data_IF_348697832039
#
_entry.id   IF_348697832039
#
_cell.length_a   1.000
_cell.length_b   1.000
_cell.length_c   1.000
_cell.angle_alpha   90.00
_cell.angle_beta   90.00
_cell.angle_gamma   90.00
#
_symmetry.space_group_name_H-M   'P 1'
#
loop_
_entity.id
_entity.type
_entity.pdbx_description
1 polymer ?
#
# COMPACT_ATOMS: atom_id res chain seq x y z
N UNK A 1 24.72 31.18 7.24
CA UNK A 1 23.66 30.24 7.65
C UNK A 1 22.65 30.24 7.61
N UNK A 2 22.46 28.68 7.23
CA UNK A 2 21.07 28.25 6.60
C UNK A 2 20.05 28.46 7.89
N UNK A 3 19.13 29.06 7.33
CA UNK A 3 18.06 29.19 9.03
C UNK A 3 16.99 28.03 8.61
N UNK A 4 15.64 28.07 9.50
CA UNK A 4 14.85 27.01 9.66
C UNK A 4 14.06 27.53 8.65
N UNK A 5 13.80 28.15 8.11
CA UNK A 5 12.59 28.93 6.45
C UNK A 5 13.43 28.27 5.36
N UNK A 6 14.61 28.11 5.35
CA UNK A 6 15.45 27.97 3.98
C UNK A 6 15.20 26.47 4.02
N UNK A 7 15.38 25.14 5.17
CA UNK A 7 15.12 23.60 5.61
C UNK A 7 13.97 23.41 5.05
N UNK A 8 13.12 24.13 5.45
CA UNK A 8 11.45 23.91 5.26
C UNK A 8 11.30 24.10 4.20
N UNK A 9 11.75 25.00 3.27
CA UNK A 9 11.34 25.50 1.85
C UNK A 9 12.47 24.22 0.74
N UNK A 10 13.73 23.79 1.30
CA UNK A 10 14.25 22.94 0.57
C UNK A 10 13.31 21.40 1.01
N UNK A 11 12.89 21.04 2.04
CA UNK A 11 12.65 20.02 2.37
C UNK A 11 10.79 19.51 1.33
N UNK A 12 10.60 21.32 1.28
CA UNK A 12 9.42 21.38 0.32
C UNK A 12 9.37 20.73 -0.94
N UNK A 13 10.89 20.98 -1.50
CA UNK A 13 11.46 20.63 -2.79
C UNK A 13 11.51 19.01 -3.27
N UNK A 14 12.35 18.69 -1.55
CA UNK A 14 12.23 17.23 -1.79
C UNK A 14 10.95 16.52 -1.84
N UNK A 15 10.42 16.70 -0.91
CA UNK A 15 8.89 16.09 -0.99
C UNK A 15 8.19 16.09 -2.40
N UNK A 16 8.56 17.07 -3.01
CA UNK A 16 8.13 17.49 -4.14
C UNK A 16 8.63 16.34 -5.31
N UNK A 17 9.82 15.76 -5.22
CA UNK A 17 10.73 14.99 -5.70
C UNK A 17 10.27 13.44 -5.08
N UNK A 18 9.86 13.36 -4.52
CA UNK A 18 9.93 12.09 -3.50
C UNK A 18 10.83 11.66 -3.17
N UNK A 19 11.86 12.65 -2.26
CA UNK A 19 13.06 12.23 -1.52
C UNK A 19 12.37 12.43 -0.41
N UNK A 20 11.35 11.44 0.26
CA UNK A 20 11.16 11.63 1.70
C UNK A 20 12.04 11.66 2.42
N UNK A 21 13.02 10.36 2.59
CA UNK A 21 14.06 10.47 3.49
C UNK A 21 15.08 11.97 3.91
N UNK A 22 15.37 12.43 2.48
CA UNK A 22 15.90 13.36 2.33
C UNK A 22 15.11 14.66 3.23
N UNK A 23 13.74 15.13 2.72
CA UNK A 23 12.89 15.74 3.39
C UNK A 23 12.46 15.52 4.91
N UNK A 24 12.86 14.49 5.38
CA UNK A 24 12.54 14.55 6.63
C UNK A 24 14.23 14.89 7.49
N UNK A 25 15.03 14.50 6.86
CA UNK A 25 16.53 14.85 7.69
C UNK A 25 16.99 16.72 7.62
N UNK A 26 15.93 16.75 6.52
CA UNK A 26 16.06 18.22 6.36
C UNK A 26 15.19 19.33 7.59
N UNK A 27 13.88 18.80 7.79
CA UNK A 27 12.92 19.32 8.74
C UNK A 27 13.20 18.27 10.34
N UNK A 28 14.45 17.51 10.52
CA UNK A 28 14.92 17.25 11.26
C UNK A 28 15.47 18.09 11.84
N UNK A 29 16.87 18.73 11.27
CA UNK A 29 17.43 20.20 11.42
C UNK A 29 17.23 21.59 11.47
N UNK A 30 15.68 21.75 10.66
CA UNK A 30 15.15 22.69 10.76
C UNK A 30 14.05 22.52 12.61
N UNK A 31 13.87 21.70 13.12
CA UNK A 31 13.62 21.61 13.99
C UNK A 31 14.26 21.42 15.41
N UNK A 32 15.48 21.51 15.02
CA UNK A 32 16.55 21.90 15.94
C UNK A 32 17.13 23.23 15.83
N UNK A 33 16.67 23.70 15.04
CA UNK A 33 16.91 25.56 14.80
C UNK A 33 15.78 26.65 15.36
N UNK A 34 14.56 26.10 15.44
CA UNK A 34 13.42 26.38 15.84
C UNK A 34 12.45 25.94 15.64
N UNK A 35 12.10 24.72 16.61
CA UNK A 35 11.02 23.97 17.05
C UNK A 35 9.40 24.27 17.08
N UNK A 36 9.35 25.58 17.12
CA UNK A 36 8.14 26.26 17.43
C UNK A 36 7.56 27.09 16.06
N UNK A 37 8.48 26.53 15.12
CA UNK A 37 8.26 27.08 13.26
C UNK A 37 6.98 26.49 13.14
N UNK A 38 5.68 28.00 12.58
CA UNK A 38 5.24 27.87 11.84
C UNK A 38 4.99 26.98 10.86
N UNK A 39 3.85 25.81 10.95
CA UNK A 39 4.07 24.83 10.05
C UNK A 39 5.07 23.70 10.02
N UNK A 40 6.08 24.15 10.50
CA UNK A 40 6.96 22.67 11.05
C UNK A 40 6.75 21.64 11.02
N UNK A 41 5.55 21.36 12.48
CA UNK A 41 5.00 20.02 12.47
C UNK A 41 4.33 19.35 11.50
N UNK A 42 3.27 20.33 10.60
CA UNK A 42 2.26 19.77 9.55
C UNK A 42 3.56 19.53 8.34
N UNK A 43 4.61 19.88 8.15
CA UNK A 43 5.41 19.60 7.33
C UNK A 43 6.30 18.35 8.12
N UNK A 44 6.55 18.04 8.89
CA UNK A 44 7.43 17.01 9.44
C UNK A 44 6.48 15.96 9.37
N UNK A 45 5.09 16.07 9.86
CA UNK A 45 3.84 15.10 10.01
C UNK A 45 3.89 14.09 8.71
N UNK A 46 3.69 15.25 7.43
CA UNK A 46 3.43 14.73 6.09
C UNK A 46 4.60 14.04 5.62
N UNK A 47 6.48 14.77 6.21
CA UNK A 47 7.14 13.77 5.69
C UNK A 47 7.44 12.26 6.00
N UNK A 48 7.66 12.11 7.35
CA UNK A 48 7.51 10.75 8.13
C UNK A 48 6.46 9.98 7.91
N UNK A 49 4.81 10.61 7.46
CA UNK A 49 4.55 9.58 6.66
C UNK A 49 4.46 9.47 5.36
N UNK A 50 4.81 10.21 4.84
CA UNK A 50 4.96 9.61 3.05
C UNK A 50 6.66 8.70 2.87
N UNK A 51 7.60 8.62 4.20
CA UNK A 51 8.74 8.23 4.01
C UNK A 51 8.34 7.04 5.08
N UNK A 52 7.08 6.66 5.42
CA UNK A 52 6.75 5.04 6.14
C UNK A 52 7.49 5.16 7.32
N UNK A 53 7.65 6.74 8.06
CA UNK A 53 8.10 6.34 9.44
C UNK A 53 6.90 6.96 10.56
N UNK A 54 6.09 6.01 10.24
CA UNK A 54 4.42 5.80 10.46
C UNK A 54 4.70 6.13 12.04
N UNK A 55 5.22 5.02 12.83
CA UNK A 55 5.07 5.50 14.57
C UNK A 55 6.07 6.94 14.89
N UNK A 56 6.92 7.74 14.16
CA UNK A 56 7.36 8.91 14.34
C UNK A 56 5.98 9.51 14.08
N UNK A 57 5.58 9.59 12.74
CA UNK A 57 4.66 10.76 12.61
C UNK A 57 3.20 10.33 13.72
N UNK A 58 2.90 9.62 14.35
CA UNK A 58 2.46 8.91 15.09
C UNK A 58 2.62 9.93 16.39
N UNK A 59 3.70 9.56 16.92
CA UNK A 59 4.41 9.51 18.24
C UNK A 59 4.21 11.66 18.12
N UNK A 60 5.29 12.21 17.22
CA UNK A 60 5.41 13.73 16.87
C UNK A 60 4.17 13.91 16.97
N UNK A 61 2.96 13.74 16.21
CA UNK A 61 1.79 14.61 16.58
C UNK A 61 0.81 14.37 17.74
N UNK A 62 0.83 12.95 18.65
CA UNK A 62 0.87 12.92 19.62
C UNK A 62 1.40 13.78 21.11
N UNK A 63 2.30 14.21 20.68
CA UNK A 63 3.12 15.31 21.32
C UNK A 63 2.43 16.67 21.48
N UNK A 64 2.27 17.02 20.64
CA UNK A 64 1.79 18.26 20.19
C UNK A 64 -0.18 18.67 20.84
N UNK A 65 -0.44 17.36 20.79
CA UNK A 65 -1.77 17.58 21.83
C UNK A 65 -2.70 18.25 21.12
N UNK A 66 -3.63 18.96 21.52
CA UNK A 66 -4.38 19.35 21.31
C UNK A 66 -4.50 20.90 20.38
N UNK A 67 -3.13 21.09 20.13
CA UNK A 67 -2.51 22.57 19.72
C UNK A 67 -1.98 21.65 17.71
N UNK A 68 -2.53 20.41 17.64
CA UNK A 68 -2.16 19.92 16.44
C UNK A 68 -3.44 20.76 15.83
N UNK A 69 -2.80 21.03 14.27
CA UNK A 69 -3.57 21.37 13.21
C UNK A 69 -4.44 19.85 12.67
N UNK A 70 -5.05 20.53 11.32
CA UNK A 70 -5.65 19.71 10.91
C UNK A 70 -4.87 18.31 10.22
N UNK A 71 -3.91 19.29 9.10
CA UNK A 71 -3.14 18.66 8.80
C UNK A 71 -2.08 16.86 9.35
N UNK A 72 -1.50 17.76 10.66
CA UNK A 72 -0.81 16.37 11.31
C UNK A 72 -1.93 15.47 11.84
N UNK A 73 -3.27 16.10 12.47
CA UNK A 73 -4.11 14.90 12.71
C UNK A 73 -4.93 14.01 11.71
N UNK A 74 -4.65 14.70 10.20
CA UNK A 74 -5.00 13.90 9.19
C UNK A 74 -3.81 12.61 8.57
N UNK A 75 -2.42 13.26 9.05
CA UNK A 75 -1.04 12.71 8.47
C UNK A 75 -1.01 11.27 9.71
N UNK A 76 -1.64 11.22 11.05
CA UNK A 76 -1.49 10.54 12.29
C UNK A 76 -2.63 9.58 11.52
N UNK A 77 -3.73 9.93 11.58
CA UNK A 77 -4.94 8.99 11.20
C UNK A 77 -4.50 8.01 9.97
N UNK A 78 -3.81 8.61 8.72
CA UNK A 78 -3.28 7.89 8.01
C UNK A 78 -2.31 6.92 8.04
N UNK A 79 -1.76 7.78 9.05
CA UNK A 79 -0.29 6.35 9.67
C UNK A 79 -1.02 5.10 10.80
N UNK A 80 -1.80 5.42 11.32
CA UNK A 80 -2.77 4.15 12.43
C UNK A 80 -3.07 3.35 11.27
N UNK A 81 -3.77 3.56 9.85
CA UNK A 81 -4.19 2.80 9.16
C UNK A 81 -3.03 2.31 8.27
N UNK A 82 -2.14 2.65 8.25
CA UNK A 82 -0.81 1.43 7.44
C UNK A 82 -0.14 1.06 8.50
N UNK A 83 -0.49 1.03 9.59
CA UNK A 83 0.16 0.03 10.89
C UNK A 83 -1.06 -1.05 11.17
N UNK A 84 -2.15 -0.91 10.73
CA UNK A 84 -3.41 -1.70 10.45
C UNK A 84 -4.09 -1.33 11.99
N UNK A 85 -4.14 -0.37 12.45
CA UNK A 85 -4.58 0.28 13.91
C UNK A 85 -6.17 0.84 13.50
N UNK A 86 -7.31 0.02 13.09
CA UNK A 86 -8.36 0.55 11.88
C UNK A 86 -9.28 1.33 12.99
N UNK A 87 -9.38 1.00 14.19
CA UNK A 87 -10.23 1.48 14.86
C UNK A 87 -9.86 3.03 15.39
N UNK A 88 -8.56 3.33 15.95
CA UNK A 88 -7.89 4.36 16.19
C UNK A 88 -7.47 5.14 15.28
N UNK A 89 -7.51 4.88 14.08
CA UNK A 89 -7.35 5.51 12.28
C UNK A 89 -8.69 6.24 12.26
N UNK A 90 -9.63 5.34 12.64
CA UNK A 90 -10.80 5.59 11.95
C UNK A 90 -11.65 7.05 13.33
N UNK A 91 -11.05 7.02 14.22
CA UNK A 91 -11.34 8.05 14.99
C UNK A 91 -10.68 9.00 15.51
N UNK A 92 -9.42 9.24 14.55
CA UNK A 92 -8.34 9.94 14.41
C UNK A 92 -8.88 10.74 12.72
N UNK A 93 -9.48 10.03 11.73
CA UNK A 93 -10.37 10.72 10.53
C UNK A 93 -11.54 11.27 11.19
N UNK A 94 -12.74 11.08 12.04
CA UNK A 94 -13.44 11.69 12.82
C UNK A 94 -13.06 12.71 13.65
N UNK A 95 -12.21 12.88 14.25
CA UNK A 95 -11.57 14.26 14.75
C UNK A 95 -11.11 15.15 13.88
N UNK A 96 -10.80 14.55 12.65
CA UNK A 96 -10.26 15.78 11.40
C UNK A 96 -11.41 16.02 11.01
N UNK A 97 -12.60 15.20 10.74
CA UNK A 97 -13.66 16.01 9.79
C UNK A 97 -14.26 16.70 10.84
N UNK A 98 -14.45 16.41 12.36
CA UNK A 98 -15.23 17.27 13.28
C UNK A 98 -14.72 18.79 12.97
N UNK A 99 -13.33 18.93 12.83
CA UNK A 99 -13.42 20.60 12.44
C UNK A 99 -12.74 21.00 11.02
N UNK A 100 -12.90 19.86 9.72
CA UNK A 100 -13.12 20.26 8.76
C UNK A 100 -14.06 19.05 7.95
N UNK A 101 -15.38 19.50 8.15
CA UNK A 101 -16.86 18.86 7.66
C UNK A 101 -16.73 18.57 6.15
N UNK A 102 -15.78 19.37 5.52
CA UNK A 102 -15.83 19.31 3.65
C UNK A 102 -14.47 18.80 3.13
N UNK A 103 -12.82 18.21 4.33
CA UNK A 103 -12.22 17.75 3.71
C UNK A 103 -12.49 15.96 3.04
N UNK A 104 -12.69 16.35 1.48
CA UNK A 104 -12.88 14.87 1.07
C UNK A 104 -11.94 13.95 1.20
N UNK A 105 -10.26 14.55 1.42
CA UNK A 105 -9.05 13.24 1.67
C UNK A 105 -9.40 12.57 3.10
N UNK A 106 -9.85 12.98 3.76
CA UNK A 106 -10.43 12.52 5.31
C UNK A 106 -11.51 11.52 5.18
N UNK A 107 -12.76 11.94 4.57
CA UNK A 107 -13.76 10.65 4.31
C UNK A 107 -13.10 9.81 3.38
N UNK A 108 -12.23 9.78 2.11
CA UNK A 108 -11.73 9.21 1.38
C UNK A 108 -10.30 7.93 2.48
N UNK A 109 -9.67 9.04 3.02
CA UNK A 109 -8.85 8.32 4.00
C UNK A 109 -9.43 6.82 4.93
N UNK A 110 -10.70 7.50 5.42
CA UNK A 110 -11.26 6.88 6.24
C UNK A 110 -12.23 5.57 5.95
N UNK A 111 -12.14 5.35 4.46
CA UNK A 111 -12.83 4.14 4.36
C UNK A 111 -12.51 2.48 4.05
N UNK A 112 -11.85 2.92 4.31
CA UNK A 112 -10.61 1.94 4.64
C UNK A 112 -11.06 1.26 5.99
N UNK A 113 -10.27 2.02 6.82
CA UNK A 113 -10.54 1.82 8.73
C UNK A 113 -11.84 1.37 8.87
N UNK A 114 -13.28 2.00 8.06
CA UNK A 114 -14.69 1.91 8.39
C UNK A 114 -14.80 0.77 7.96
N UNK A 115 -14.56 0.02 7.08
CA UNK A 115 -14.88 -1.29 6.42
C UNK A 115 -14.40 -2.45 7.30
N UNK A 116 -13.22 -2.47 7.81
CA UNK A 116 -12.56 -3.14 8.83
C UNK A 116 -13.84 -3.06 10.30
N UNK A 117 -13.84 -2.04 10.42
CA UNK A 117 -14.57 -1.83 12.00
C UNK A 117 -16.19 -1.53 11.52
N UNK A 118 -16.78 -1.13 10.89
CA UNK A 118 -18.28 -1.01 10.60
C UNK A 118 -18.99 -1.49 9.48
N UNK A 119 -17.85 -2.37 8.76
CA UNK A 119 -18.22 -3.02 7.06
C UNK A 119 -18.60 -2.39 6.01
N UNK A 120 -19.41 -2.83 5.29
CA UNK A 120 -19.39 -2.07 3.90
C UNK A 120 -20.57 -1.10 3.61
N UNK A 121 -21.39 -0.74 4.63
CA UNK A 121 -22.33 0.44 4.65
C UNK A 121 -21.38 1.54 4.85
N UNK A 122 -20.76 1.41 5.94
CA UNK A 122 -20.35 2.68 6.52
C UNK A 122 -18.98 2.82 5.29
N UNK A 123 -18.30 2.35 4.66
CA UNK A 123 -17.61 2.39 3.82
C UNK A 123 -18.04 3.15 2.77
N UNK A 124 -18.59 2.70 1.87
CA UNK A 124 -19.97 3.23 1.23
C UNK A 124 -20.39 4.56 1.46
N UNK A 125 -20.75 4.75 2.40
CA UNK A 125 -21.45 6.19 2.86
C UNK A 125 -19.74 7.24 3.28
N UNK A 126 -18.72 6.67 3.34
CA UNK A 126 -17.85 7.59 3.63
C UNK A 126 -17.09 8.17 2.13
N UNK A 127 -16.83 6.87 0.93
CA UNK A 127 -16.76 6.84 -0.20
C UNK A 127 -17.83 7.79 -0.86
N UNK A 128 -19.07 7.58 -0.78
CA UNK A 128 -20.25 8.60 -1.75
C UNK A 128 -20.02 10.10 -0.41
N UNK A 129 -19.44 10.31 0.48
CA UNK A 129 -19.72 11.37 1.42
C UNK A 129 -18.06 12.19 0.65
N UNK A 130 -17.34 11.24 0.25
CA UNK A 130 -15.49 11.97 -0.46
C UNK A 130 -16.32 12.32 -1.50
N UNK A 131 -16.43 11.58 -2.31
CA UNK A 131 -17.29 11.86 -3.85
C UNK A 131 -17.85 13.18 -4.22
N UNK A 132 -18.77 13.36 -2.92
CA UNK A 132 -19.45 14.63 -2.95
C UNK A 132 -19.10 16.02 -2.12
N UNK A 133 -17.74 15.87 -2.04
CA UNK A 133 -16.97 17.38 -1.35
C UNK A 133 -16.95 18.25 -2.23
N UNK A 134 -16.91 19.29 -2.36
CA UNK A 134 -16.05 20.38 -2.84
C UNK A 134 -14.56 20.49 -3.61
N UNK A 135 -14.07 20.23 -4.72
CA UNK A 135 -12.70 19.84 -5.54
C UNK A 135 -12.43 18.37 -4.90
N UNK A 136 -13.71 17.49 -4.50
CA UNK A 136 -13.15 16.40 -4.67
C UNK A 136 -12.51 15.21 -6.14
N UNK A 137 -11.12 14.86 -5.43
CA UNK A 137 -10.29 13.55 -6.27
C UNK A 137 -11.18 12.87 -7.45
N UNK A 138 -11.16 13.09 -8.51
CA UNK A 138 -11.97 12.14 -9.81
C UNK A 138 -11.79 10.87 -9.81
N UNK A 139 -10.58 10.26 -9.22
CA UNK A 139 -10.47 8.94 -8.08
C UNK A 139 -11.21 8.35 -7.48
N UNK A 140 -12.24 8.82 -6.49
CA UNK A 140 -12.73 8.37 -5.76
C UNK A 140 -13.89 7.83 -6.12
N UNK A 141 -14.69 8.18 -7.35
CA UNK A 141 -15.68 7.42 -7.99
C UNK A 141 -15.30 6.60 -8.62
N UNK A 142 -13.89 5.96 -8.66
CA UNK A 142 -13.17 5.09 -9.86
C UNK A 142 -13.31 3.86 -8.43
N UNK A 143 -13.00 4.56 -7.14
CA UNK A 143 -12.60 3.39 -5.97
C UNK A 143 -14.27 2.98 -5.84
N UNK A 144 -15.16 4.24 -5.44
CA UNK A 144 -16.38 4.02 -5.25
C UNK A 144 -17.01 3.38 -6.33
N UNK A 145 -17.36 3.20 -7.58
CA UNK A 145 -18.05 2.78 -8.47
C UNK A 145 -17.53 1.24 -7.80
N UNK A 146 -15.79 1.00 -7.87
CA UNK A 146 -15.13 -0.31 -7.85
C UNK A 146 -15.96 -1.53 -6.55
N UNK A 147 -15.84 -0.16 -5.65
CA UNK A 147 -16.47 -0.98 -4.21
C UNK A 147 -17.68 -1.15 -4.19
N UNK A 148 -18.77 -0.60 -4.93
CA UNK A 148 -20.36 -0.75 -5.42
C UNK A 148 -20.54 -2.13 -5.97
N UNK A 149 -19.41 -2.32 -7.01
CA UNK A 149 -19.58 -3.55 -7.51
C UNK A 149 -19.15 -4.65 -7.49
N UNK A 150 -18.12 -4.43 -6.44
CA UNK A 150 -17.66 -6.08 -5.97
C UNK A 150 -18.46 -5.70 -4.28
N UNK A 151 -19.22 -4.95 -4.08
CA UNK A 151 -20.31 -5.33 -2.79
C UNK A 151 -21.61 -5.93 -3.44
N UNK A 152 -21.92 -6.28 -4.17
CA UNK A 152 -23.00 -6.62 -5.46
C UNK A 152 -23.91 -5.59 -5.83
N UNK A 153 -23.45 -4.40 -5.72
CA UNK A 153 -24.31 -3.19 -6.04
C UNK A 153 -24.45 -2.63 -7.25
N UNK A 154 -24.53 -3.34 -8.60
CA UNK A 154 -24.08 -3.34 -9.83
C UNK A 154 -24.77 -2.26 -10.55
N UNK A 155 -26.29 -1.70 -10.05
CA UNK A 155 -26.93 -0.90 -10.66
C UNK A 155 -26.53 0.53 -10.06
N UNK A 156 -25.83 0.67 -8.59
CA UNK A 156 -25.51 1.61 -8.07
C UNK A 156 -24.04 2.02 -8.71
N UNK A 157 -23.30 1.00 -9.03
CA UNK A 157 -22.04 0.91 -9.63
C UNK A 157 -21.65 1.81 -11.02
N UNK A 158 -22.96 1.39 -11.83
CA UNK A 158 -23.67 1.69 -13.27
C UNK A 158 -23.60 3.09 -12.90
N UNK A 159 -24.52 3.55 -12.33
CA UNK A 159 -25.03 4.76 -12.49
C UNK A 159 -23.81 5.81 -11.84
N UNK A 160 -22.44 5.10 -11.08
CA UNK A 160 -21.45 6.20 -10.91
C UNK A 160 -20.55 6.14 -12.10
N UNK A 161 -20.47 5.35 -13.14
CA UNK A 161 -19.53 4.92 -14.03
C UNK A 161 -20.22 5.59 -15.42
N UNK A 162 -21.88 5.92 -15.58
CA UNK A 162 -21.99 6.75 -16.54
C UNK A 162 -22.13 7.69 -16.35
N UNK A 163 -22.20 8.16 -14.73
CA UNK A 163 -21.80 9.65 -14.54
C UNK A 163 -20.79 10.24 -14.70
N UNK A 164 -19.65 9.79 -13.84
CA UNK A 164 -18.58 10.42 -13.33
C UNK A 164 -17.28 9.61 -14.17
N UNK A 165 -17.38 8.39 -14.83
CA UNK A 165 -16.21 7.80 -15.46
C UNK A 165 -16.30 7.27 -16.95
N UNK A 166 -17.18 7.30 -17.44
CA UNK A 166 -17.57 6.43 -18.91
C UNK A 166 -16.54 8.07 -19.63
N UNK A 167 -17.03 9.03 -19.58
CA UNK A 167 -16.08 10.42 -20.36
C UNK A 167 -14.46 10.78 -19.49
N UNK A 168 -14.11 9.55 -18.86
CA UNK A 168 -13.12 10.49 -18.10
C UNK A 168 -12.39 9.18 -17.85
N UNK A 169 -11.38 8.56 -18.64
CA UNK A 169 -10.26 7.55 -18.75
C UNK A 169 -9.47 7.49 -17.43
N UNK A 170 -9.04 8.89 -17.46
CA UNK A 170 -7.81 8.78 -15.99
C UNK A 170 -8.84 8.53 -14.77
N UNK A 171 -10.03 8.53 -14.41
CA UNK A 171 -10.66 8.08 -13.12
C UNK A 171 -10.74 6.83 -13.13
N UNK A 172 -10.59 5.88 -14.35
CA UNK A 172 -11.12 4.82 -14.24
C UNK A 172 -10.10 3.32 -14.24
N UNK A 173 -9.32 4.01 -13.57
CA UNK A 173 -8.10 2.62 -13.34
C UNK A 173 -8.40 1.81 -12.26
N UNK A 174 -9.31 2.39 -11.14
CA UNK A 174 -9.40 1.52 -10.29
C UNK A 174 -10.83 0.12 -10.69
N UNK A 175 -11.54 0.54 -11.53
CA UNK A 175 -13.12 0.26 -12.42
C UNK A 175 -12.01 -1.02 -13.30
N UNK A 176 -11.47 -0.64 -13.87
CA UNK A 176 -10.85 -1.42 -15.26
C UNK A 176 -10.08 -2.14 -15.03
N UNK A 177 -9.27 -1.95 -13.23
CA UNK A 177 -8.54 -3.31 -12.80
C UNK A 177 -9.51 -4.11 -11.98
N UNK A 178 -10.37 -3.56 -11.75
CA UNK A 178 -11.59 -4.90 -10.72
C UNK A 178 -12.15 -5.34 -12.38
N UNK A 179 -12.29 -5.06 -13.14
CA UNK A 179 -13.02 -5.33 -14.19
C UNK A 179 -12.37 -6.51 -14.93
N UNK A 180 -11.20 -6.41 -14.85
CA UNK A 180 -9.94 -7.51 -15.61
C UNK A 180 -9.91 -8.64 -14.51
N UNK A 181 -9.88 -8.75 -13.43
CA UNK A 181 -9.76 -9.60 -12.54
C UNK A 181 -11.17 -10.34 -12.44
N UNK A 182 -12.30 -9.83 -12.79
CA UNK A 182 -13.50 -9.96 -12.43
C UNK A 182 -14.11 -11.63 -12.88
N UNK A 183 -13.34 -12.23 -13.70
CA UNK A 183 -13.35 -13.71 -14.18
C UNK A 183 -12.65 -14.60 -12.89
N UNK A 184 -11.95 -13.98 -11.69
CA UNK A 184 -10.83 -14.91 -11.33
C UNK A 184 -11.19 -14.63 -9.87
N UNK A 185 -12.35 -13.99 -9.15
CA UNK A 185 -12.94 -13.50 -8.52
C UNK A 185 -13.26 -14.96 -7.63
N UNK A 186 -13.24 -14.97 -6.47
CA UNK A 186 -14.10 -16.59 -5.97
C UNK A 186 -15.67 -15.73 -5.64
N UNK A 187 -16.37 -16.91 -5.44
CA UNK A 187 -17.32 -16.20 -5.06
C UNK A 187 -17.78 -15.78 -3.67
N UNK A 188 -17.17 -16.11 -2.46
CA UNK A 188 -16.31 -15.72 -1.56
C UNK A 188 -15.46 -14.78 -1.09
N UNK A 189 -15.26 -14.01 -2.29
CA UNK A 189 -13.82 -13.08 -2.26
C UNK A 189 -14.23 -11.82 -1.06
N UNK A 190 -13.30 -12.06 0.07
CA UNK A 190 -13.30 -10.80 1.14
C UNK A 190 -13.01 -9.42 0.57
N UNK A 191 -13.28 -8.42 1.01
CA UNK A 191 -12.74 -6.94 0.73
C UNK A 191 -12.36 -6.90 1.94
N UNK A 192 -10.79 -6.30 1.82
CA UNK A 192 -10.23 -5.63 3.33
C UNK A 192 -10.66 -3.89 2.76
N UNK A 193 -10.26 -3.00 4.08
CA UNK A 193 -10.20 -1.96 4.35
C UNK A 193 -8.30 -1.60 4.52
N UNK A 194 -7.21 -2.47 5.05
CA UNK A 194 -6.63 -2.39 5.66
C UNK A 194 -5.41 -3.61 4.84
N UNK A 195 -4.23 -3.03 5.12
CA UNK A 195 -3.01 -4.26 4.11
C UNK A 195 -2.63 -5.09 5.23
N UNK A 196 -2.54 -4.67 7.02
CA UNK A 196 -2.45 -5.86 7.64
C UNK A 196 -3.34 -7.12 7.61
N UNK A 197 -4.62 -6.60 8.14
CA UNK A 197 -5.43 -8.08 8.03
C UNK A 197 -6.20 -8.84 6.86
N UNK A 198 -5.68 -8.32 5.67
CA UNK A 198 -5.40 -8.74 4.22
C UNK A 198 -4.31 -9.72 4.31
N UNK A 199 -3.51 -9.36 4.42
CA UNK A 199 -1.80 -10.30 4.30
C UNK A 199 -1.77 -11.60 5.73
N UNK A 200 -2.70 -11.13 6.72
CA UNK A 200 -3.37 -12.38 7.70
C UNK A 200 -3.77 -13.19 7.19
N UNK A 201 -5.29 -12.95 6.09
CA UNK A 201 -5.95 -13.34 5.55
C UNK A 201 -5.16 -14.46 4.75
N UNK A 202 -4.36 -13.91 4.08
CA UNK A 202 -3.50 -14.59 3.03
C UNK A 202 -2.74 -15.73 3.66
N UNK A 203 -1.76 -15.43 4.75
CA UNK A 203 -0.98 -16.39 4.95
C UNK A 203 -1.96 -17.59 6.10
N UNK A 204 -3.09 -17.27 6.51
CA UNK A 204 -4.33 -18.27 6.14
C UNK A 204 -4.91 -19.23 5.48
N UNK A 205 -4.85 -18.64 4.29
CA UNK A 205 -5.63 -19.09 3.41
C UNK A 205 -4.33 -20.24 2.48
N UNK A 206 -2.80 -20.41 3.12
CA UNK A 206 -2.33 -20.76 1.83
C UNK A 206 -2.20 -22.37 3.18
N UNK A 207 -2.38 -23.50 2.05
CA UNK A 207 -2.77 -24.21 2.04
C UNK A 207 -1.42 -25.46 2.62
N UNK A 208 -0.40 -25.03 1.90
CA UNK A 208 0.76 -25.53 2.05
C UNK A 208 2.04 -25.28 2.65
N UNK A 209 2.80 -25.51 3.78
CA UNK A 209 3.67 -25.47 4.47
C UNK A 209 4.67 -25.12 3.56
N UNK A 210 6.23 -24.14 4.28
CA UNK A 210 7.16 -23.31 2.68
C UNK A 210 7.48 -21.77 3.73
N UNK A 211 8.24 -21.00 2.37
CA UNK A 211 8.54 -19.98 2.70
C UNK A 211 7.40 -19.55 2.48
N UNK A 212 7.65 -17.73 3.42
CA UNK A 212 7.23 -16.77 3.71
C UNK A 212 8.04 -15.72 3.00
N UNK A 213 7.25 -15.59 1.77
CA UNK A 213 8.57 -14.45 1.15
C UNK A 213 7.78 -12.75 1.35
N UNK A 214 8.56 -11.93 1.28
CA UNK A 214 8.31 -10.53 0.75
C UNK A 214 9.57 -9.29 -0.44
N UNK A 215 9.07 -8.84 -1.29
CA UNK A 215 9.62 -8.70 -2.40
C UNK A 215 9.21 -7.14 -2.44
N UNK A 216 10.48 -5.97 -2.01
CA UNK A 216 10.29 -4.61 -1.80
C UNK A 216 9.68 -3.77 0.09
N UNK A 217 10.89 -4.52 0.99
CA UNK A 217 10.19 -4.19 2.22
C UNK A 217 10.53 -2.51 2.79
N UNK A 218 11.36 -2.09 1.57
CA UNK A 218 11.86 -0.57 2.37
C UNK A 218 11.94 -0.09 3.63
N UNK A 219 11.15 0.07 4.27
CA UNK A 219 10.83 0.51 5.67
C UNK A 219 10.09 -0.66 6.94
N UNK A 220 9.64 -1.81 6.14
CA UNK A 220 9.57 -2.90 6.62
C UNK A 220 8.26 -2.67 7.09
N UNK A 221 7.26 -2.28 6.80
CA UNK A 221 6.01 -1.82 7.56
C UNK A 221 4.91 -3.53 7.15
N UNK A 222 4.99 -3.85 6.00
CA UNK A 222 4.26 -4.85 5.49
C UNK A 222 5.20 -6.44 5.94
N UNK A 223 6.48 -6.13 5.74
CA UNK A 223 7.24 -7.75 6.08
C UNK A 223 6.98 -7.88 8.02
N UNK A 224 6.36 -6.90 8.81
CA UNK A 224 6.50 -6.79 9.88
C UNK A 224 5.00 -6.95 10.43
N UNK A 225 3.90 -6.83 9.29
CA UNK A 225 2.83 -7.29 9.25
C UNK A 225 2.66 -8.82 9.01
N UNK A 226 3.32 -9.51 8.13
CA UNK A 226 3.84 -11.36 7.80
C UNK A 226 4.45 -11.70 8.73
N UNK A 227 5.69 -11.12 9.48
CA UNK A 227 6.57 -11.59 11.22
C UNK A 227 5.61 -12.33 12.14
N UNK A 228 4.69 -10.88 12.24
CA UNK A 228 3.72 -11.08 13.82
C UNK A 228 2.64 -11.91 13.10
N UNK A 229 2.55 -12.29 11.91
CA UNK A 229 1.05 -13.46 11.63
C UNK A 229 1.44 -14.31 11.40
N UNK A 230 2.66 -14.85 10.75
CA UNK A 230 3.31 -15.92 10.05
C UNK A 230 3.38 -17.36 11.06
N UNK A 231 4.23 -17.17 12.12
CA UNK A 231 4.30 -18.15 12.95
C UNK A 231 5.64 -19.00 12.71
N UNK A 232 6.63 -18.59 12.04
CA UNK A 232 7.66 -18.77 11.33
C UNK A 232 8.45 -17.77 11.17
N UNK A 233 10.03 -18.05 10.22
CA UNK A 233 11.00 -17.22 9.89
C UNK A 233 9.93 -16.21 8.17
N UNK A 234 9.89 -15.16 8.09
CA UNK A 234 9.62 -14.40 6.95
C UNK A 234 11.29 -13.20 6.14
N UNK A 235 10.99 -13.82 5.11
CA UNK A 235 12.37 -13.86 4.50
C UNK A 235 11.86 -12.04 3.63
N UNK A 236 12.86 -11.01 3.59
CA UNK A 236 12.43 -9.86 3.08
C UNK A 236 13.42 -9.09 2.14
N UNK A 237 12.94 -9.07 0.98
CA UNK A 237 13.95 -8.41 -0.03
C UNK A 237 13.80 -7.42 -0.62
N UNK A 238 15.03 -6.38 -0.47
CA UNK A 238 15.15 -5.71 -1.27
C UNK A 238 16.44 -4.40 -1.38
N UNK A 239 17.20 -3.71 -2.51
CA UNK A 239 18.07 -3.11 -3.11
C UNK A 239 18.23 -2.11 -1.62
N UNK A 240 17.23 -1.96 -0.87
CA UNK A 240 17.42 -0.68 0.04
C UNK A 240 18.06 1.01 -0.83
N UNK A 241 17.87 1.01 -2.00
CA UNK A 241 18.40 1.72 -2.88
C UNK A 241 17.72 2.84 -3.83
N UNK A 242 16.30 2.73 -3.95
CA UNK A 242 15.47 2.89 -4.09
C UNK A 242 15.24 2.13 -5.44
N UNK A 243 14.25 2.41 -6.64
CA UNK A 243 13.62 2.13 -7.63
C UNK A 243 14.89 1.65 -8.92
N UNK A 244 14.75 1.31 -9.10
CA UNK A 244 15.35 0.39 -10.34
C UNK A 244 15.72 1.54 -11.64
N UNK A 245 14.38 1.67 -12.16
CA UNK A 245 13.63 2.18 -13.32
C UNK A 245 12.50 3.14 -12.59
N UNK A 246 12.46 4.27 -13.81
CA UNK A 246 11.46 5.01 -13.69
C UNK A 246 9.82 4.00 -13.54
N UNK A 247 9.09 4.75 -12.88
CA UNK A 247 7.62 4.32 -12.38
C UNK A 247 6.27 5.61 -12.55
N UNK A 248 5.51 4.96 -13.34
CA UNK A 248 4.34 6.16 -13.47
C UNK A 248 4.77 7.41 -13.25
N UNK A 249 4.83 8.43 -12.49
CA UNK A 249 5.73 9.87 -12.28
C UNK A 249 6.89 9.78 -11.31
N UNK A 250 6.98 8.62 -10.48
CA UNK A 250 8.29 8.39 -9.98
C UNK A 250 9.88 8.23 -10.85
N UNK A 251 11.15 8.89 -10.92
CA UNK A 251 11.81 8.73 -11.28
C UNK A 251 12.89 8.05 -10.48
N UNK A 252 13.78 7.15 -11.19
CA UNK A 252 14.69 5.68 -10.40
C UNK A 252 15.35 6.46 -9.56
N UNK A 253 15.69 5.66 -8.57
CA UNK A 253 16.51 5.76 -7.22
C UNK A 253 15.58 6.69 -5.98
N UNK A 254 14.20 6.84 -6.40
CA UNK A 254 13.28 7.65 -5.56
C UNK A 254 12.97 6.09 -4.48
N UNK A 255 12.67 6.65 -3.00
CA UNK A 255 12.29 5.52 -2.26
C UNK A 255 12.77 4.45 -1.43
N UNK A 256 14.79 5.13 -1.86
CA UNK A 256 15.36 4.57 -0.89
C UNK A 256 15.65 4.67 0.25
N UNK A 257 16.33 3.75 1.35
CA UNK A 257 16.51 4.56 2.88
C UNK A 257 18.00 4.45 2.81
N UNK A 258 18.67 4.83 1.36
CA UNK A 258 20.00 5.65 1.70
C UNK A 258 20.93 3.99 1.95
N UNK A 259 20.85 2.63 1.74
CA UNK A 259 20.95 1.49 2.53
C UNK A 259 20.61 1.36 3.75
N UNK A 260 20.32 2.16 5.11
CA UNK A 260 19.62 1.64 5.86
C UNK A 260 18.74 0.63 6.19
N UNK A 261 18.96 -0.51 7.27
CA UNK A 261 17.97 -1.83 7.05
C UNK A 261 16.94 -1.08 7.86
N UNK A 262 15.85 -1.59 8.22
CA UNK A 262 14.59 -1.13 8.75
C UNK A 262 14.63 -2.22 9.58
N UNK A 263 14.41 -1.61 11.57
CA UNK A 263 13.93 -2.26 12.28
C UNK A 263 13.08 -3.42 12.13
N UNK A 264 13.41 -4.67 12.51
CA UNK A 264 12.23 -5.61 11.85
C UNK A 264 11.83 -6.78 13.41
N UNK A 265 10.69 -7.49 13.07
CA UNK A 265 10.84 -8.55 14.46
C UNK A 265 12.16 -9.35 14.10
N UNK A 266 12.00 -9.68 15.27
CA UNK A 266 12.63 -11.44 15.43
C UNK A 266 13.18 -12.29 14.63
N UNK A 267 11.66 -12.65 13.70
CA UNK A 267 11.69 -14.04 12.73
C UNK A 267 11.69 -13.15 11.64
N UNK A 268 12.14 -12.10 11.34
CA UNK A 268 12.03 -11.18 10.42
C UNK A 268 13.47 -11.13 9.51
N UNK A 269 13.97 -11.58 8.13
CA UNK A 269 15.20 -11.98 7.39
C UNK A 269 14.86 -11.28 7.22
N UNK A 270 16.12 -9.77 6.54
CA UNK A 270 16.45 -8.91 5.43
C UNK A 270 17.25 -9.66 4.46
N UNK A 271 17.40 -9.41 3.19
CA UNK A 271 18.26 -10.05 2.12
C UNK A 271 18.38 -9.27 1.26
N UNK A 272 19.42 -7.84 1.19
CA UNK A 272 19.92 -6.81 1.05
C UNK A 272 20.00 -7.06 -0.76
N UNK A 273 19.75 -6.30 -1.69
CA UNK A 273 20.25 -6.73 -2.72
C UNK A 273 19.12 -6.74 -3.92
N UNK A 274 19.53 -6.61 -5.32
CA UNK A 274 18.55 -6.69 -6.64
C UNK A 274 18.02 -7.90 -6.62
N UNK A 275 16.63 -8.19 -6.74
CA UNK A 275 16.33 -9.53 -6.79
C UNK A 275 16.78 -10.27 -7.67
N UNK A 276 17.80 -10.42 -8.47
CA UNK A 276 18.63 -11.25 -9.74
C UNK A 276 19.47 -11.67 -9.06
N UNK A 277 19.95 -10.89 -8.10
CA UNK A 277 21.53 -11.30 -7.30
C UNK A 277 21.04 -12.27 -5.92
N UNK A 278 19.97 -11.58 -5.24
CA UNK A 278 19.73 -11.67 -4.33
C UNK A 278 19.11 -13.12 -3.84
N UNK A 279 18.24 -13.34 -4.77
CA UNK A 279 17.22 -14.71 -5.31
C UNK A 279 18.00 -16.00 -5.50
N UNK A 280 18.85 -16.13 -5.93
CA UNK A 280 19.38 -17.35 -6.80
C UNK A 280 20.02 -18.31 -5.58
N UNK A 281 20.62 -17.55 -5.03
CA UNK A 281 21.80 -18.02 -3.66
C UNK A 281 20.64 -18.33 -2.47
N UNK A 282 19.79 -17.69 -2.04
CA UNK A 282 18.50 -17.88 -1.44
C UNK A 282 17.55 -18.72 -1.57
N UNK A 283 17.37 -18.89 -2.94
CA UNK A 283 16.83 -20.46 -3.17
C UNK A 283 17.27 -22.18 -3.30
N UNK A 284 18.74 -21.15 -3.14
CA UNK A 284 19.50 -22.86 -3.44
C UNK A 284 19.60 -23.24 -2.28
N UNK A 285 19.57 -22.45 -0.81
CA UNK A 285 19.88 -22.80 0.62
C UNK A 285 18.63 -23.23 1.03
N UNK A 286 16.90 -22.61 0.35
CA UNK A 286 15.97 -23.00 1.11
C UNK A 286 15.29 -23.69 0.30
N UNK A 287 15.04 -25.28 -0.36
CA UNK A 287 14.38 -26.15 -0.83
C UNK A 287 13.03 -26.08 -0.27
N UNK A 288 12.08 -26.68 -0.94
CA UNK A 288 10.47 -26.56 -0.09
C UNK A 288 10.04 -25.29 -1.05
N UNK A 289 8.46 -25.65 -0.65
CA UNK A 289 7.36 -24.70 -2.07
C UNK A 289 7.26 -23.15 -0.96
N UNK A 290 7.10 -22.35 -1.93
CA UNK A 290 6.19 -20.94 -1.56
C UNK A 290 5.10 -21.49 -0.82
N UNK A 291 4.96 -20.84 0.55
CA UNK A 291 3.86 -20.91 1.19
C UNK A 291 2.92 -19.53 1.16
N UNK A 292 3.67 -18.50 1.04
CA UNK A 292 3.07 -16.87 0.48
C UNK A 292 4.30 -16.43 0.16
N UNK A 293 4.04 -15.32 -0.81
CA UNK A 293 5.01 -14.14 -1.19
C UNK A 293 3.94 -13.40 -1.45
N UNK A 294 4.27 -12.49 -1.15
CA UNK A 294 4.04 -10.68 -1.02
C UNK A 294 5.22 -9.92 -2.25
N UNK A 295 4.04 -9.54 -3.54
CA UNK A 295 4.91 -8.68 -4.21
C UNK A 295 4.84 -7.34 -4.22
N UNK A 296 5.70 -6.63 -3.72
CA UNK A 296 5.47 -5.07 -3.53
C UNK A 296 6.75 -4.46 -4.50
N UNK A 297 6.59 -5.11 -5.49
CA UNK A 297 7.70 -4.55 -6.38
C UNK A 297 8.00 -3.46 -7.22
N UNK A 298 6.68 -2.49 -7.24
CA UNK A 298 6.51 -1.51 -8.03
C UNK A 298 6.17 -1.46 -9.58
N UNK A 299 7.01 -1.94 -10.35
CA UNK A 299 7.76 -2.36 -11.37
C UNK A 299 7.11 -3.88 -12.28
N UNK A 300 6.81 -3.73 -13.04
CA UNK A 300 7.26 -4.46 -14.46
C UNK A 300 8.04 -5.89 -14.06
N UNK A 301 9.09 -5.10 -14.31
CA UNK A 301 10.69 -5.82 -14.67
C UNK A 301 11.13 -6.63 -13.09
N UNK A 302 11.07 -6.05 -12.54
CA UNK A 302 10.99 -6.72 -10.91
C UNK A 302 10.05 -7.64 -10.47
N UNK A 303 8.51 -7.43 -10.60
CA UNK A 303 7.69 -8.59 -10.67
C UNK A 303 7.78 -9.77 -11.48
N UNK A 304 8.24 -9.63 -12.59
CA UNK A 304 8.69 -10.30 -13.32
C UNK A 304 9.90 -11.61 -13.24
N UNK A 305 10.75 -10.90 -12.69
CA UNK A 305 11.97 -11.52 -11.77
C UNK A 305 11.51 -12.64 -10.93
N UNK A 306 10.83 -11.72 -9.86
CA UNK A 306 10.41 -12.70 -8.52
C UNK A 306 9.19 -14.19 -9.13
N UNK A 307 8.34 -13.50 -9.86
CA UNK A 307 7.79 -14.66 -10.75
C UNK A 307 8.11 -15.96 -11.34
N UNK A 308 9.55 -15.45 -12.02
CA UNK A 308 9.58 -16.30 -12.67
C UNK A 308 11.05 -17.34 -12.17
N UNK A 309 11.32 -16.67 -11.08
CA UNK A 309 12.38 -17.55 -9.96
C UNK A 309 11.63 -18.54 -8.90
N UNK A 310 10.25 -18.07 -8.64
CA UNK A 310 9.65 -18.75 -8.23
C UNK A 310 8.94 -19.81 -8.80
N UNK A 311 9.01 -19.84 -10.48
CA UNK A 311 8.13 -20.60 -10.99
C UNK A 311 8.11 -22.09 -10.44
N UNK A 312 8.90 -22.72 -10.35
CA UNK A 312 9.00 -23.91 -9.61
C UNK A 312 8.53 -24.34 -7.94
N UNK A 313 8.09 -22.90 -7.51
CA UNK A 313 7.94 -23.45 -6.18
C UNK A 313 6.61 -22.58 -5.54
N UNK A 314 5.81 -22.34 -6.55
CA UNK A 314 4.52 -21.75 -6.32
C UNK A 314 3.55 -22.84 -7.00
N UNK A 315 3.29 -23.65 -6.34
CA UNK A 315 2.16 -25.04 -5.81
C UNK A 315 0.98 -25.06 -5.91
N UNK A 316 0.12 -25.83 -5.98
CA UNK A 316 -1.18 -25.45 -5.88
C UNK A 316 -1.44 -25.76 -4.13
N UNK A 317 -2.01 -24.28 -3.37
CA UNK A 317 -2.10 -24.11 -2.22
C UNK A 317 -1.50 -22.81 -1.95
N UNK A 318 -0.08 -22.56 -2.74
CA UNK A 318 0.79 -21.10 -2.20
C UNK A 318 -0.36 -20.31 -2.39
N UNK A 319 0.20 -18.88 -2.05
CA UNK A 319 -0.62 -17.90 -2.28
C UNK A 319 0.33 -16.59 -3.00
N UNK A 320 -0.17 -15.89 -3.59
CA UNK A 320 0.29 -14.56 -4.06
C UNK A 320 -0.73 -13.52 -3.39
N UNK A 321 0.53 -12.26 -3.36
CA UNK A 321 -0.09 -11.30 -2.79
C UNK A 321 0.26 -9.94 -3.60
N UNK A 322 0.00 -9.31 -4.18
CA UNK A 322 0.31 -8.35 -5.08
C UNK A 322 0.20 -7.09 -4.18
N UNK A 323 1.00 -6.10 -4.31
CA UNK A 323 0.70 -4.35 -3.46
C UNK A 323 0.32 -3.69 -5.14
N UNK A 324 -0.72 -3.02 -5.59
CA UNK A 324 -1.11 -2.00 -6.26
C UNK A 324 -1.29 -2.57 -7.73
N UNK A 325 -1.53 -3.85 -7.84
CA UNK A 325 -1.92 -4.65 -8.20
C UNK A 325 -3.50 -4.25 -9.44
N UNK A 326 -3.87 -3.29 -8.73
CA UNK A 326 -5.10 -2.72 -9.48
C UNK A 326 -5.14 -0.84 -8.78
N UNK A 327 -5.85 -0.34 -9.95
CA UNK A 327 -6.19 0.87 -9.50
C UNK A 327 -5.05 2.19 -9.49
N UNK A 328 -3.94 2.08 -9.79
CA UNK A 328 -2.94 2.47 -10.60
C UNK A 328 -3.46 2.83 -11.69
N UNK A 329 -2.66 4.36 -12.41
CA UNK A 329 -2.86 4.39 -13.58
C UNK A 329 -2.49 3.57 -14.54
N UNK A 330 -1.23 3.46 -14.15
CA UNK A 330 -0.11 2.13 -14.63
C UNK A 330 -0.51 1.29 -14.76
N UNK A 331 -1.79 0.26 -13.77
CA UNK A 331 -1.77 -0.89 -13.19
C UNK A 331 -1.25 -1.87 -14.18
N UNK A 332 -2.00 -1.91 -15.09
CA UNK A 332 -1.87 -2.87 -16.66
C UNK A 332 -0.90 -3.13 -17.26
N UNK A 333 0.21 -2.20 -16.82
CA UNK A 333 1.77 -2.12 -17.49
C UNK A 333 2.69 -2.90 -16.57
N UNK A 334 2.08 -2.70 -15.37
CA UNK A 334 3.12 -3.33 -13.93
C UNK A 334 2.94 -4.90 -13.50
N UNK A 335 2.31 -4.72 -12.84
CA UNK A 335 2.12 -6.39 -11.78
C UNK A 335 1.42 -6.76 -12.53
N UNK A 336 0.15 -6.33 -12.96
CA UNK A 336 -0.96 -7.28 -13.48
C UNK A 336 -0.55 -7.65 -14.59
N UNK A 337 0.31 -7.11 -15.44
CA UNK A 337 0.90 -7.56 -17.01
C UNK A 337 2.09 -8.71 -16.25
N UNK A 338 2.98 -8.60 -15.51
CA UNK A 338 3.67 -9.67 -15.30
C UNK A 338 3.32 -10.99 -14.54
N UNK A 339 2.12 -10.74 -13.98
CA UNK A 339 1.01 -11.71 -13.27
C UNK A 339 0.72 -12.49 -14.57
N UNK A 340 0.16 -11.67 -15.65
CA UNK A 340 -0.51 -12.50 -17.15
C UNK A 340 0.46 -13.27 -17.75
N UNK A 341 1.21 -12.59 -17.93
CA UNK A 341 2.71 -13.28 -18.68
C UNK A 341 2.88 -14.40 -18.05
N UNK A 342 2.95 -14.76 -16.63
CA UNK A 342 3.45 -15.58 -15.99
C UNK A 342 2.27 -16.38 -16.10
N UNK A 343 1.46 -16.42 -15.94
CA UNK A 343 0.05 -17.47 -16.02
C UNK A 343 -0.13 -18.00 -17.56
N UNK A 344 0.66 -17.54 -18.54
CA UNK A 344 0.76 -17.88 -20.01
C UNK A 344 1.74 -18.93 -19.78
N UNK A 345 2.50 -18.05 -19.76
CA UNK A 345 3.78 -19.00 -19.72
C UNK A 345 4.17 -20.61 -18.81
N UNK A 346 4.01 -20.65 -17.66
CA UNK A 346 3.34 -21.35 -17.00
C UNK A 346 1.96 -22.41 -16.75
N UNK A 347 1.29 -22.07 -17.39
CA UNK A 347 -0.01 -22.33 -17.42
C UNK A 347 -0.74 -22.88 -16.04
N UNK A 348 -0.55 -21.68 -14.98
CA UNK A 348 -0.69 -21.21 -13.72
C UNK A 348 -2.22 -20.36 -13.62
N UNK A 349 -2.91 -21.58 -12.90
CA UNK A 349 -4.49 -20.89 -12.45
C UNK A 349 -4.52 -20.78 -11.03
N UNK A 350 -5.07 -19.54 -10.71
CA UNK A 350 -5.16 -18.65 -9.50
C UNK A 350 -6.94 -18.54 -9.43
N UNK A 351 -6.96 -18.55 -8.07
CA UNK A 351 -8.36 -18.17 -8.22
C UNK A 351 -8.19 -16.63 -7.04
N UNK A 352 -8.78 -15.22 -7.26
CA UNK A 352 -8.95 -14.23 -5.95
C UNK A 352 -9.32 -14.28 -5.37
N UNK A 353 -9.67 -14.45 -4.07
CA UNK A 353 -10.01 -14.67 -2.62
C UNK A 353 -10.07 -13.97 -1.79
N UNK A 354 -9.25 -12.71 -1.86
CA UNK A 354 -9.10 -11.42 -1.01
C UNK A 354 -8.66 -10.19 -1.93
N UNK A 355 -9.59 -9.10 -1.46
CA UNK A 355 -8.54 -7.51 -2.40
C UNK A 355 -9.02 -6.66 -1.82
N UNK A 356 -8.18 -5.41 -1.96
CA UNK A 356 -8.47 -3.87 -1.01
C UNK A 356 -8.54 -2.89 -2.29
N UNK A 357 -9.76 -2.35 -2.35
CA UNK A 357 -10.09 -1.16 -3.06
C UNK A 357 -8.96 0.41 -2.22
N UNK A 358 -8.72 -0.29 -1.29
CA UNK A 358 -8.28 0.91 -0.58
C UNK A 358 -6.88 0.70 -0.35
N UNK A 359 -6.15 -0.18 -0.17
CA UNK A 359 -5.06 -0.67 -0.45
C UNK A 359 -4.17 -0.93 -2.01
N UNK A 360 -5.19 -1.56 -2.29
CA UNK A 360 -5.35 -1.85 -3.93
C UNK A 360 -4.05 -3.23 -4.46
N UNK A 361 -4.33 -3.94 -2.98
CA UNK A 361 -3.86 -5.20 -2.81
C UNK A 361 -5.17 -6.30 -3.24
N UNK A 362 -4.41 -7.20 -3.94
CA UNK A 362 -5.04 -8.47 -4.54
C UNK A 362 -4.36 -9.93 -3.80
N UNK A 363 -4.96 -10.66 -3.53
CA UNK A 363 -4.35 -11.97 -2.87
C UNK A 363 -4.95 -12.89 -3.48
N UNK A 364 -4.16 -14.15 -4.17
CA UNK A 364 -4.71 -14.69 -5.32
C UNK A 364 -4.22 -16.59 -5.05
N UNK A 365 -4.59 -17.50 -4.96
CA UNK A 365 -4.51 -18.74 -4.23
C UNK A 365 -4.13 -19.35 -5.48
N UNK A 366 -3.16 -20.34 -5.62
CA UNK A 366 -2.41 -21.31 -7.00
C UNK A 366 -3.54 -22.25 -6.47
N UNK A 367 -4.02 -22.55 -7.58
CA UNK A 367 -5.71 -23.71 -7.62
C UNK A 367 -4.46 -24.60 -8.53
N UNK A 368 -3.42 -24.16 -9.44
CA UNK A 368 -3.43 -25.66 -10.55
C UNK A 368 -1.76 -24.67 -10.69
N UNK A 369 -0.58 -25.28 -10.49
CA UNK A 369 0.57 -25.54 -11.59
C UNK A 369 0.66 -27.07 -12.27
N UNK A 370 1.48 -26.93 -13.50
CA UNK A 370 1.30 -27.96 -14.28
C UNK A 370 2.33 -29.01 -13.81
#
# INVERSE_FOLDING_TARGET
>A
MTDADQLISHARSEMASSRFASACALLERAAALDPDHPGLLAARAAACRRDARYAECIALVAAAGAAAGVQPLYERAMSLAHLGQAEAALAGFDAVLERDPNRAAAWFGSFGPALEVAGMDSALARLRRAAACPGANGKYWGVLAATLRLAGRADEAAAVHARALARHPRRRAMWDGVAAIAADLAPACRLFGLSAPLLRHALDAATVPGLVLEFGVRRGTSLTHLAEAAGQTVHGFDSFQGLPADWGGETAGVLTTGTELPVVPANARLHPGWFEDSLPDFLADHPGPVRLVNIDSDIHASARTVLWRLADRLVPGSVVVFDEFIGNRTWAADEFRAWSEFTEAFGVRATVFALSTATKQVAMAIAHSP
#
